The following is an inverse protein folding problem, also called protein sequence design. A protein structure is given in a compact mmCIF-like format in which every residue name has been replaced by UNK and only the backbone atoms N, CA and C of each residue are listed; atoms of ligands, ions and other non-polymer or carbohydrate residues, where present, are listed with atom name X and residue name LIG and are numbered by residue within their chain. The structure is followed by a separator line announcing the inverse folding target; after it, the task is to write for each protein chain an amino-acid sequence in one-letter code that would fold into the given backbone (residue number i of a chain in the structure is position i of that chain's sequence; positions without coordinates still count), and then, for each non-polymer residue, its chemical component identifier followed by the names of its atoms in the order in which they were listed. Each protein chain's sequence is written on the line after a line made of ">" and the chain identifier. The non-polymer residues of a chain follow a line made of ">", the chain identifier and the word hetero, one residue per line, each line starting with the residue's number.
data_IF_158090622023
#
_entry.id   IF_158090622023
#
_cell.length_a   1.000
_cell.length_b   1.000
_cell.length_c   1.000
_cell.angle_alpha   90.00
_cell.angle_beta   90.00
_cell.angle_gamma   90.00
#
_symmetry.space_group_name_H-M   'P 1'
#
loop_
_entity.id
_entity.type
_entity.pdbx_description
1 polymer ?
#
# COMPACT_ATOMS: atom_id res chain seq x y z
N UNK A 1 18.75 -24.72 -0.74
CA UNK A 1 18.69 -23.39 -0.17
C UNK A 1 17.21 -23.54 0.09
N UNK A 2 17.05 -23.06 1.44
CA UNK A 2 15.43 -22.70 2.00
C UNK A 2 15.52 -20.63 1.56
N UNK A 3 14.89 -20.61 0.74
CA UNK A 3 14.89 -19.09 0.50
C UNK A 3 13.95 -18.36 2.00
N UNK A 4 14.36 -17.53 2.38
CA UNK A 4 13.47 -16.95 3.86
C UNK A 4 12.03 -16.31 2.17
N UNK A 5 10.49 -17.18 3.19
CA UNK A 5 9.70 -16.89 2.45
C UNK A 5 8.80 -16.23 3.18
N UNK A 6 8.20 -14.68 3.20
CA UNK A 6 7.37 -13.90 3.49
C UNK A 6 5.95 -15.02 4.26
N UNK A 7 5.70 -15.37 4.95
CA UNK A 7 4.85 -15.54 5.88
C UNK A 7 3.70 -14.82 5.85
N UNK A 8 3.56 -13.52 6.74
CA UNK A 8 2.96 -12.80 6.92
C UNK A 8 3.16 -11.18 6.14
N UNK A 9 2.36 -10.46 5.45
CA UNK A 9 2.60 -9.12 4.88
C UNK A 9 1.55 -8.35 5.82
N UNK A 10 1.78 -6.91 5.71
CA UNK A 10 0.83 -5.68 6.23
C UNK A 10 1.19 -4.46 5.27
N UNK A 11 0.34 -4.22 4.73
CA UNK A 11 -0.16 -3.28 4.13
C UNK A 11 -0.74 -2.43 4.52
N UNK A 12 -0.14 -0.65 4.23
CA UNK A 12 -1.12 0.40 5.02
C UNK A 12 -1.24 1.00 3.99
N UNK A 13 -2.47 1.60 3.89
CA UNK A 13 -3.82 2.44 3.46
C UNK A 13 -3.01 2.58 1.50
N UNK A 14 -3.39 1.15 0.94
CA UNK A 14 -3.08 1.27 -0.06
C UNK A 14 -3.94 0.49 -0.94
N UNK A 15 -4.63 0.55 -1.80
CA UNK A 15 -5.27 0.27 -3.06
C UNK A 15 -4.48 0.21 -4.29
N UNK A 16 -5.47 -0.65 -5.44
CA UNK A 16 -4.41 -1.41 -6.38
C UNK A 16 -4.48 0.20 -7.08
N UNK A 17 -3.58 0.05 -8.22
CA UNK A 17 -3.34 0.88 -9.24
C UNK A 17 -4.10 0.69 -9.94
N UNK A 18 -5.13 1.66 -10.53
CA UNK A 18 -6.00 2.12 -11.64
C UNK A 18 -5.97 3.15 -12.06
N UNK A 19 -6.45 3.16 -13.83
CA UNK A 19 -5.94 3.87 -14.89
C UNK A 19 -6.47 5.62 -14.53
N UNK A 20 -5.49 6.20 -14.71
CA UNK A 20 -5.45 8.12 -14.15
C UNK A 20 -4.82 8.71 -15.04
N UNK A 21 -5.28 9.79 -15.32
CA UNK A 21 -4.43 11.20 -16.18
C UNK A 21 -3.30 11.28 -15.74
N UNK A 22 -2.12 10.93 -16.72
CA UNK A 22 -0.80 11.18 -16.41
C UNK A 22 -0.71 12.78 -15.45
N UNK A 23 0.24 12.86 -14.39
CA UNK A 23 0.60 14.15 -13.55
C UNK A 23 1.56 14.16 -13.45
N UNK A 24 2.99 14.03 -13.88
CA UNK A 24 4.03 14.34 -12.96
C UNK A 24 4.45 15.33 -12.31
N UNK A 25 4.80 15.47 -11.15
CA UNK A 25 5.26 16.29 -10.30
C UNK A 25 6.58 17.43 -10.94
N UNK A 26 6.40 18.54 -11.00
CA UNK A 26 7.94 19.07 -11.39
C UNK A 26 9.11 19.16 -10.12
N UNK A 27 10.38 19.04 -10.36
CA UNK A 27 11.36 18.59 -9.22
C UNK A 27 11.25 20.26 -8.44
N UNK A 28 11.16 19.87 -7.60
CA UNK A 28 11.48 21.01 -6.32
C UNK A 28 12.64 21.70 -6.27
N UNK A 29 13.09 23.08 -6.32
CA UNK A 29 14.22 23.34 -6.20
C UNK A 29 15.04 23.06 -4.75
N UNK A 30 16.43 22.86 -4.78
CA UNK A 30 17.22 23.00 -3.82
C UNK A 30 17.78 21.36 -3.39
N UNK A 31 18.44 21.00 -2.49
CA UNK A 31 18.98 19.72 -2.00
C UNK A 31 17.55 19.46 -1.56
N UNK A 32 17.15 18.08 -2.13
CA UNK A 32 16.24 16.95 -1.59
C UNK A 32 16.62 16.03 -0.74
N UNK A 33 15.82 15.48 0.36
CA UNK A 33 16.28 14.30 1.20
C UNK A 33 16.19 12.99 0.76
N UNK A 34 15.73 13.02 -0.38
CA UNK A 34 15.98 11.82 -1.36
C UNK A 34 16.40 11.92 -2.60
N UNK A 35 16.93 11.21 -3.41
CA UNK A 35 17.21 11.31 -5.40
C UNK A 35 15.85 11.40 -5.83
N UNK A 36 15.91 12.39 -6.32
CA UNK A 36 14.87 12.89 -7.63
C UNK A 36 14.88 11.78 -8.36
N UNK A 37 15.63 11.42 -8.68
CA UNK A 37 15.82 10.22 -10.16
C UNK A 37 14.76 8.91 -9.65
N UNK A 38 14.67 8.71 -8.23
CA UNK A 38 13.50 7.58 -8.05
C UNK A 38 12.31 8.27 -8.31
N UNK A 39 11.50 9.87 -8.48
CA UNK A 39 10.74 9.93 -9.04
C UNK A 39 10.04 9.58 -10.32
N UNK A 40 11.40 10.04 -11.17
CA UNK A 40 11.71 10.30 -12.73
C UNK A 40 11.26 8.58 -13.20
N UNK A 41 11.55 7.85 -12.23
CA UNK A 41 11.93 6.32 -12.83
C UNK A 41 10.46 5.56 -12.40
N UNK A 42 9.61 5.90 -11.08
CA UNK A 42 8.69 4.75 -10.61
C UNK A 42 7.56 5.93 -11.15
N UNK A 43 7.01 7.17 -11.14
CA UNK A 43 5.90 7.99 -11.79
C UNK A 43 5.49 7.15 -12.92
N UNK A 44 6.12 7.26 -14.17
CA UNK A 44 5.69 6.20 -15.75
C UNK A 44 5.02 4.99 -15.47
N UNK A 45 5.77 4.54 -14.58
CA UNK A 45 4.84 3.48 -14.19
C UNK A 45 3.74 3.34 -13.45
N UNK A 46 3.43 4.51 -12.41
CA UNK A 46 2.24 4.71 -11.79
C UNK A 46 0.86 5.54 -12.87
N UNK A 47 1.88 6.30 -13.63
CA UNK A 47 0.66 7.01 -14.54
C UNK A 47 0.77 6.05 -15.98
N UNK A 48 1.31 5.08 -15.99
CA UNK A 48 0.83 3.80 -17.32
C UNK A 48 1.24 2.49 -16.53
N UNK A 49 0.02 2.06 -15.60
CA UNK A 49 0.15 0.77 -14.67
C UNK A 49 -0.37 0.14 -16.11
N UNK A 50 0.71 -0.67 -15.35
CA UNK A 50 0.81 -2.46 -16.44
C UNK A 50 -0.67 -2.87 -15.66
N UNK A 51 -1.65 -3.94 -16.41
CA UNK A 51 -2.55 -4.38 -16.08
C UNK A 51 -2.58 -5.49 -15.37
N UNK A 52 -1.16 -6.15 -15.69
CA UNK A 52 -0.67 -7.48 -14.77
C UNK A 52 -0.70 -7.16 -13.12
N UNK A 53 -0.52 -6.30 -13.01
CA UNK A 53 -0.66 -5.73 -11.12
C UNK A 53 -1.95 -6.74 -10.13
N UNK A 54 -2.71 -6.77 -10.89
CA UNK A 54 -3.66 -7.06 -10.73
C UNK A 54 -3.44 -9.04 -10.06
N UNK A 55 -2.67 -9.85 -10.96
CA UNK A 55 -2.00 -10.96 -11.40
C UNK A 55 -1.12 -10.76 -10.33
N UNK A 56 -0.49 -10.18 -10.62
CA UNK A 56 0.93 -9.59 -9.09
C UNK A 56 0.31 -10.41 -7.46
N UNK A 57 -0.87 -9.21 -7.74
CA UNK A 57 -1.53 -9.13 -6.26
C UNK A 57 -2.17 -10.87 -5.83
N UNK A 58 -2.86 -10.85 -6.82
CA UNK A 58 -3.13 -12.50 -6.61
C UNK A 58 -2.39 -13.61 -6.58
N UNK A 59 -1.29 -13.67 -7.16
CA UNK A 59 0.25 -14.09 -6.69
C UNK A 59 0.71 -14.40 -4.94
N UNK A 60 0.41 -13.25 -4.18
CA UNK A 60 0.73 -13.05 -2.97
C UNK A 60 0.06 -14.26 -2.18
N UNK A 61 1.00 -14.83 -1.87
CA UNK A 61 0.17 -16.44 -0.77
C UNK A 61 0.44 -15.93 0.68
N UNK A 62 0.93 -14.91 1.22
CA UNK A 62 1.30 -14.63 2.27
C UNK A 62 0.00 -14.35 2.72
N UNK A 63 -0.10 -14.52 4.08
CA UNK A 63 -1.29 -13.72 4.80
C UNK A 63 -1.33 -12.37 4.80
N UNK A 64 -1.96 -11.68 4.32
CA UNK A 64 -1.95 -9.97 4.41
C UNK A 64 -3.30 -9.48 4.70
N UNK A 65 -2.59 -8.38 5.46
CA UNK A 65 -3.45 -7.65 6.55
C UNK A 65 -3.58 -5.96 5.96
N UNK A 66 -4.27 -5.36 5.38
CA UNK A 66 -4.57 -4.15 4.86
C UNK A 66 -4.96 -3.71 5.89
N UNK A 67 -4.80 -2.44 6.19
CA UNK A 67 -4.68 -1.42 7.38
C UNK A 67 -5.34 -0.01 6.97
N UNK A 68 -6.53 -0.07 6.54
CA UNK A 68 -7.05 0.92 5.80
C UNK A 68 -7.20 2.55 6.92
N UNK A 69 -6.82 4.09 6.44
CA UNK A 69 -6.81 5.06 6.67
C UNK A 69 -7.96 5.66 7.34
N UNK A 70 -9.08 5.06 6.41
CA UNK A 70 -10.80 5.60 6.97
C UNK A 70 -10.72 6.72 6.26
N UNK A 71 -11.84 7.78 6.20
CA UNK A 71 -12.96 8.33 4.97
C UNK A 71 -11.72 9.71 5.28
N UNK A 72 -10.63 9.84 6.39
CA UNK A 72 -9.79 10.78 5.76
C UNK A 72 -8.66 10.66 4.91
N UNK A 73 -8.79 9.49 4.38
CA UNK A 73 -7.22 9.02 3.49
C UNK A 73 -7.93 9.49 2.01
N UNK A 74 -6.90 10.34 1.80
CA UNK A 74 -6.60 10.68 0.21
C UNK A 74 -7.03 9.12 -0.62
N UNK A 75 -6.86 7.90 -0.40
CA UNK A 75 -7.16 6.79 -0.58
C UNK A 75 -8.15 6.10 -0.23
N UNK A 76 -9.47 5.75 -1.18
CA UNK A 76 -10.53 5.72 -1.60
C UNK A 76 -10.47 4.22 -0.88
N UNK A 77 -11.24 4.06 0.13
CA UNK A 77 -11.77 2.64 1.33
C UNK A 77 -12.01 1.65 0.43
N UNK A 78 -13.13 1.73 -0.76
CA UNK A 78 -13.21 0.94 -1.47
C UNK A 78 -12.16 0.43 -2.34
N UNK A 79 -11.04 1.71 -2.81
CA UNK A 79 -10.11 0.76 -3.55
C UNK A 79 -8.93 -0.52 -2.38
N UNK A 80 -8.93 0.00 -1.44
CA UNK A 80 -8.28 -0.38 -0.23
C UNK A 80 -9.12 -1.91 -0.68
N UNK A 81 -10.56 -2.37 -0.18
CA UNK A 81 -11.22 -3.24 0.09
C UNK A 81 -11.25 -4.04 -1.16
N UNK A 82 -11.24 -3.14 -2.74
CA UNK A 82 -10.88 -3.97 -4.22
C UNK A 82 -9.55 -4.96 -3.94
N UNK A 83 -8.36 -3.95 -3.42
CA UNK A 83 -6.95 -4.71 -3.16
C UNK A 83 -7.06 -6.12 -2.84
N UNK A 84 -7.60 -5.97 -1.12
CA UNK A 84 -8.15 -7.23 -0.60
C UNK A 84 -8.91 -8.30 -1.20
N UNK A 85 -9.84 -7.94 -2.42
CA UNK A 85 -10.66 -8.97 -2.69
C UNK A 85 -9.37 -9.73 -3.74
N UNK A 86 -8.56 -8.82 -4.21
CA UNK A 86 -7.87 -9.92 -5.08
C UNK A 86 -6.63 -10.57 -4.39
N UNK A 87 -6.72 -10.57 -3.17
CA UNK A 87 -5.20 -11.40 -2.13
C UNK A 87 -6.34 -12.65 -1.59
N UNK A 88 -5.58 -14.23 -2.14
CA UNK A 88 -6.68 -15.69 -1.77
C UNK A 88 -6.81 -15.19 0.14
N UNK A 89 -5.62 -14.77 0.63
CA UNK A 89 -5.61 -14.21 1.84
C UNK A 89 -5.10 -12.98 2.87
N UNK A 90 -6.48 -12.32 2.02
CA UNK A 90 -6.46 -10.50 2.73
C UNK A 90 -7.62 -10.60 3.40
N UNK A 91 -7.19 -9.50 4.61
CA UNK A 91 -7.81 -9.27 5.67
C UNK A 91 -8.04 -7.14 5.78
N UNK A 92 -9.21 -7.03 6.19
CA UNK A 92 -9.13 -5.76 5.84
C UNK A 92 -9.15 -4.94 7.82
N UNK A 93 -8.71 -4.22 8.08
CA UNK A 93 -9.04 -3.19 9.00
C UNK A 93 -9.11 -1.90 8.83
N UNK A 94 -9.80 -0.90 9.55
CA UNK A 94 -10.01 0.53 9.31
C UNK A 94 -9.61 1.35 10.98
N UNK A 95 -8.42 2.08 10.53
CA UNK A 95 -7.85 2.96 11.87
C UNK A 95 -8.24 4.22 10.95
N UNK A 96 -9.24 4.89 11.56
CA UNK A 96 -9.60 6.48 11.26
C UNK A 96 -8.41 7.27 11.48
N UNK A 97 -7.47 7.56 11.04
CA UNK A 97 -5.98 7.86 11.11
C UNK A 97 -5.71 8.33 9.62
N UNK A 98 -6.41 8.74 8.72
CA UNK A 98 -5.78 9.34 7.58
C UNK A 98 -4.83 8.48 6.72
N UNK A 99 -3.79 9.07 5.89
CA UNK A 99 -3.01 8.18 4.85
C UNK A 99 -1.70 7.71 5.64
N UNK A 100 -0.94 8.38 6.26
CA UNK A 100 -0.18 7.92 7.44
C UNK A 100 -0.63 7.41 8.78
N UNK A 101 -1.30 6.32 8.76
CA UNK A 101 -2.02 5.25 9.59
C UNK A 101 -0.48 5.43 10.97
N UNK A 102 0.05 4.83 11.11
CA UNK A 102 1.32 4.61 12.03
C UNK A 102 1.82 5.86 12.50
N UNK A 103 2.24 6.51 11.44
CA UNK A 103 2.09 8.32 12.40
C UNK A 103 1.31 9.01 12.81
N UNK A 104 0.40 8.84 12.54
CA UNK A 104 -0.62 9.95 12.94
C UNK A 104 -1.65 8.78 14.50
N UNK A 105 -1.38 7.53 14.54
CA UNK A 105 -2.22 6.62 15.37
C UNK A 105 -1.08 5.56 15.53
N UNK A 106 0.24 5.72 16.02
CA UNK A 106 1.19 4.46 16.35
C UNK A 106 0.11 3.44 17.04
N UNK A 107 0.01 3.69 18.52
CA UNK A 107 -0.42 2.61 19.08
C UNK A 107 -1.86 1.75 18.92
N UNK A 108 -2.57 2.18 17.92
CA UNK A 108 -3.74 1.38 16.99
C UNK A 108 -3.27 0.29 16.30
N UNK A 109 -2.10 1.09 15.29
CA UNK A 109 -1.36 0.28 13.96
C UNK A 109 -0.74 -0.56 14.66
N UNK A 110 0.53 -0.43 16.04
CA UNK A 110 1.18 -1.92 16.47
C UNK A 110 -0.11 -2.44 16.93
N UNK A 111 -1.34 -1.80 17.63
CA UNK A 111 -1.75 -3.41 17.77
C UNK A 111 -2.74 -4.39 16.69
N UNK A 112 -2.84 -3.60 15.79
CA UNK A 112 -3.25 -4.33 14.65
C UNK A 112 -2.16 -4.88 14.09
N UNK A 113 -1.36 -5.04 14.07
CA UNK A 113 0.15 -5.26 13.47
C UNK A 113 0.24 -6.22 14.00
N UNK A 114 1.16 -6.33 15.90
CA UNK A 114 1.16 -7.24 16.89
C UNK A 114 0.35 -8.41 16.70
N UNK A 115 -1.29 -7.94 17.24
CA UNK A 115 -2.41 -9.04 16.91
C UNK A 115 -2.43 -9.86 15.64
N UNK A 116 -1.76 -9.49 14.48
CA UNK A 116 -1.75 -10.02 13.05
C UNK A 116 -0.77 -10.83 13.01
N UNK A 117 0.60 -10.57 13.61
CA UNK A 117 1.92 -11.34 12.98
C UNK A 117 1.62 -12.28 13.90
N UNK A 118 1.12 -12.03 15.05
CA UNK A 118 1.25 -13.05 16.68
C UNK A 118 0.70 -14.44 15.98
N UNK A 119 -0.80 -14.40 15.30
CA UNK A 119 -2.07 -15.51 15.37
C UNK A 119 -1.17 -16.01 13.99
#
# INVERSE_FOLDING_TARGET
>A
MFGVTVRRLVLEDVGPLKPRPADPPAKPKGVLPFDWRVVEQVRPEIDNFDPGWAGVVASITALTLAVAGGPRSPIPQKQIDDLVRLLPDGRMVTVDAGHFVHATEPDAFIRQLVSFLDA
#
